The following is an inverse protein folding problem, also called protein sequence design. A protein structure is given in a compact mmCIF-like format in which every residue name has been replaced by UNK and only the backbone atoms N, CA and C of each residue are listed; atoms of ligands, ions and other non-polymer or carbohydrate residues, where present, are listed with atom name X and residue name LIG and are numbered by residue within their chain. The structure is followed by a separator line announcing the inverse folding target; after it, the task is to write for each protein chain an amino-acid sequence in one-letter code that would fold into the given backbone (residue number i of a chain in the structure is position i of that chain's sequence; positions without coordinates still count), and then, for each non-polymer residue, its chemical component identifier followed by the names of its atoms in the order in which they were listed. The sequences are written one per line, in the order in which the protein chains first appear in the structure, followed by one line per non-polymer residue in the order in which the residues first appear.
data_IF_853307598182
#
_entry.id   IF_853307598182
#
_cell.length_a   1.000
_cell.length_b   1.000
_cell.length_c   1.000
_cell.angle_alpha   90.00
_cell.angle_beta   90.00
_cell.angle_gamma   90.00
#
_symmetry.space_group_name_H-M   'P 1'
#
loop_
_entity.id
_entity.type
_entity.pdbx_description
1 polymer ?
#
# COMPACT_ATOMS: atom_id res chain seq x y z
N UNK A 1 11.46 18.91 7.16
CA UNK A 1 11.47 18.19 5.93
C UNK A 1 10.14 18.20 5.03
N UNK A 2 10.00 18.61 3.87
CA UNK A 2 9.79 18.80 3.06
C UNK A 2 8.09 17.85 2.67
N UNK A 3 7.36 18.36 3.13
CA UNK A 3 6.25 16.97 3.18
C UNK A 3 5.22 17.13 1.70
N UNK A 4 4.71 16.75 1.11
CA UNK A 4 4.03 16.37 0.12
C UNK A 4 2.62 17.08 0.18
N UNK A 5 2.21 17.48 -0.98
CA UNK A 5 0.97 18.27 -1.12
C UNK A 5 -0.21 17.53 -0.67
N UNK A 6 -0.97 18.10 -0.09
CA UNK A 6 -2.49 17.09 0.44
C UNK A 6 -3.39 16.89 -0.97
N UNK A 7 -3.11 17.29 -1.76
CA UNK A 7 -3.67 16.93 -3.29
C UNK A 7 -2.75 15.57 -3.74
N UNK A 8 -1.87 15.53 -3.89
CA UNK A 8 -0.98 13.78 -3.47
C UNK A 8 -1.01 13.34 -3.22
N UNK A 9 -1.23 13.38 -1.32
CA UNK A 9 -1.44 12.68 -0.20
C UNK A 9 -3.05 11.50 -0.80
N UNK A 10 -3.76 12.40 -1.24
CA UNK A 10 -5.23 12.49 -1.30
C UNK A 10 -5.50 11.20 -2.90
N UNK A 11 -4.48 11.32 -3.54
CA UNK A 11 -4.32 10.96 -5.11
C UNK A 11 -4.05 9.55 -4.46
N UNK A 12 -2.48 9.84 -3.37
CA UNK A 12 -1.97 8.13 -3.04
C UNK A 12 -2.83 6.99 -2.40
N UNK A 13 -4.13 7.58 -1.61
CA UNK A 13 -4.62 7.37 -0.89
C UNK A 13 -5.87 6.46 -1.74
N UNK A 14 -6.18 7.46 -3.26
CA UNK A 14 -6.71 6.71 -4.04
C UNK A 14 -6.27 4.95 -4.94
N UNK A 15 -4.80 5.54 -5.22
CA UNK A 15 -3.85 4.85 -6.03
C UNK A 15 -4.09 3.73 -4.81
N UNK A 16 -3.92 3.75 -3.95
CA UNK A 16 -3.22 2.52 -2.50
C UNK A 16 -4.41 1.51 -2.19
N UNK A 17 -5.29 2.25 -1.89
CA UNK A 17 -6.76 1.53 -1.72
C UNK A 17 -7.01 0.91 -3.29
N UNK A 18 -7.06 1.43 -4.75
CA UNK A 18 -7.01 0.17 -5.51
C UNK A 18 -6.25 -0.69 -5.83
N UNK A 19 -5.09 -0.48 -5.54
CA UNK A 19 -3.75 -1.32 -5.44
C UNK A 19 -3.68 -2.65 -4.69
N UNK A 20 -4.31 -1.80 -2.84
CA UNK A 20 -4.61 -3.51 -2.40
C UNK A 20 -6.06 -3.78 -2.67
N UNK A 21 -6.81 -3.42 -3.29
CA UNK A 21 -8.17 -4.37 -3.98
C UNK A 21 -7.36 -5.46 -5.18
N UNK A 22 -6.66 -4.47 -5.79
CA UNK A 22 -5.80 -5.86 -6.87
C UNK A 22 -5.25 -6.90 -5.98
N UNK A 23 -4.35 -6.36 -5.37
CA UNK A 23 -3.77 -7.53 -4.41
C UNK A 23 -4.99 -8.54 -3.50
N UNK A 24 -5.60 -7.99 -3.12
CA UNK A 24 -6.70 -8.89 -2.45
C UNK A 24 -7.34 -10.07 -3.37
N UNK A 25 -7.29 -9.72 -4.47
CA UNK A 25 -7.83 -10.91 -5.56
C UNK A 25 -6.65 -12.01 -5.54
N UNK A 26 -5.44 -11.45 -5.49
CA UNK A 26 -4.57 -13.40 -5.76
C UNK A 26 -4.35 -13.61 -4.43
N UNK A 27 -4.80 -14.88 -4.71
CA UNK A 27 -4.49 -16.02 -3.63
C UNK A 27 -2.82 -15.73 -3.06
N UNK A 28 -3.16 -15.75 -1.35
CA UNK A 28 -2.25 -15.39 -0.84
C UNK A 28 -0.52 -16.03 -0.93
N UNK A 29 -0.77 -17.68 -1.82
CA UNK A 29 0.41 -17.84 -1.79
C UNK A 29 0.98 -17.91 -2.93
N UNK A 30 0.27 -17.45 -4.02
CA UNK A 30 0.72 -16.37 -5.60
C UNK A 30 0.88 -15.49 -5.42
N UNK A 31 0.53 -14.10 -4.52
CA UNK A 31 0.51 -13.10 -4.23
C UNK A 31 1.65 -13.03 -3.52
N UNK A 32 1.98 -13.48 -2.86
CA UNK A 32 3.33 -13.57 -1.60
C UNK A 32 4.52 -12.64 -2.33
N UNK A 33 5.04 -13.22 -3.19
CA UNK A 33 6.26 -12.19 -4.21
C UNK A 33 5.55 -10.79 -3.87
N UNK A 34 4.79 -10.33 -4.41
CA UNK A 34 4.26 -9.20 -4.93
C UNK A 34 3.93 -8.08 -3.63
N UNK A 35 3.52 -8.90 -2.29
CA UNK A 35 3.32 -8.39 -1.19
C UNK A 35 4.37 -8.25 -0.45
N UNK A 36 5.68 -8.98 -0.68
CA UNK A 36 6.57 -9.09 0.05
C UNK A 36 8.08 -8.09 -0.69
N UNK A 37 7.70 -7.63 -1.99
CA UNK A 37 8.68 -6.86 -2.64
C UNK A 37 8.03 -5.40 -2.71
N UNK A 38 6.51 -5.35 -2.46
CA UNK A 38 6.28 -3.85 -1.95
C UNK A 38 6.37 -3.38 -0.58
N UNK A 39 6.30 -4.63 0.46
CA UNK A 39 6.48 -4.13 1.54
C UNK A 39 8.17 -3.92 1.49
N UNK A 40 9.11 -4.81 0.91
CA UNK A 40 10.60 -3.59 0.68
C UNK A 40 11.16 -2.56 0.03
N UNK A 41 9.70 -2.37 -0.87
CA UNK A 41 10.05 -0.94 -1.57
C UNK A 41 9.45 0.26 -0.37
N UNK A 42 8.10 -0.53 0.09
CA UNK A 42 7.82 0.82 0.87
C UNK A 42 7.73 1.16 2.26
N UNK A 43 9.01 -0.27 2.92
CA UNK A 43 9.53 0.01 4.39
C UNK A 43 9.94 0.81 4.49
N UNK A 44 10.41 1.83 5.73
CA UNK A 44 11.08 2.37 6.16
C UNK A 44 11.03 2.30 7.83
N UNK A 45 12.02 2.15 8.45
CA UNK A 45 12.24 1.92 9.97
C UNK A 45 12.05 2.94 11.19
N UNK A 46 12.40 4.03 10.49
CA UNK A 46 12.23 5.65 11.37
C UNK A 46 11.13 6.10 11.11
N UNK A 47 10.10 5.49 10.15
CA UNK A 47 8.59 6.45 9.43
C UNK A 47 7.73 6.39 10.84
N UNK A 48 7.07 7.25 10.71
CA UNK A 48 5.79 7.52 11.45
C UNK A 48 4.75 7.41 11.31
N UNK A 49 4.61 6.84 9.99
CA UNK A 49 2.85 6.01 9.32
C UNK A 49 3.38 4.72 9.05
N UNK A 50 2.08 4.35 9.17
CA UNK A 50 2.03 2.92 8.80
C UNK A 50 0.84 2.76 7.83
N UNK A 51 0.97 1.74 6.58
CA UNK A 51 0.17 1.21 6.04
C UNK A 51 -0.49 -0.14 5.94
N UNK A 52 -1.52 -0.12 5.54
CA UNK A 52 -2.14 -1.44 5.49
C UNK A 52 -2.49 -1.73 3.90
N UNK A 53 -1.54 -3.20 3.24
CA UNK A 53 -1.28 -3.69 2.17
C UNK A 53 -2.69 -5.04 1.98
N UNK A 54 -3.76 -4.68 2.57
CA UNK A 54 -5.03 -5.30 2.56
C UNK A 54 -6.19 -3.94 1.83
N UNK A 55 -6.11 -3.19 2.45
CA UNK A 55 -7.26 -2.08 2.62
C UNK A 55 -6.90 -0.99 2.08
N UNK A 56 -5.21 -0.75 1.97
CA UNK A 56 -4.75 0.57 1.84
C UNK A 56 -4.71 1.78 2.64
N UNK A 57 -5.30 1.49 4.14
CA UNK A 57 -5.43 3.11 5.20
C UNK A 57 -4.07 2.81 5.19
N UNK A 58 -4.21 4.56 5.65
CA UNK A 58 -2.36 4.72 6.38
C UNK A 58 -2.98 6.04 7.60
N UNK A 59 -2.11 5.50 8.52
CA UNK A 59 -2.51 5.94 9.87
C UNK A 59 -1.51 6.07 10.31
N UNK A 60 -1.26 6.51 11.74
CA UNK A 60 -0.23 6.54 12.50
C UNK A 60 0.81 5.95 12.96
N UNK A 61 2.20 5.24 13.25
CA UNK A 61 2.59 4.34 13.72
C UNK A 61 2.40 3.55 15.29
N UNK A 62 1.76 4.71 15.95
CA UNK A 62 0.99 4.90 17.53
C UNK A 62 -0.18 4.50 17.69
N UNK A 63 -1.12 4.51 16.51
CA UNK A 63 -2.63 4.77 16.53
C UNK A 63 -2.71 3.31 15.57
N UNK A 64 -1.59 2.67 14.23
CA UNK A 64 -2.35 1.73 13.56
C UNK A 64 -1.54 0.62 13.87
N UNK A 65 -2.31 -0.34 15.29
CA UNK A 65 -1.96 -1.90 15.75
C UNK A 65 -2.40 -2.84 15.25
N UNK A 66 -2.19 -3.64 15.46
CA UNK A 66 -3.00 -5.09 14.91
C UNK A 66 -4.65 -5.12 15.70
N UNK A 67 -4.31 -4.39 16.39
CA UNK A 67 -5.33 -4.72 17.48
C UNK A 67 -6.24 -3.56 17.50
N UNK A 68 -5.84 -2.47 16.40
CA UNK A 68 -6.68 -1.22 16.03
C UNK A 68 -7.01 -1.23 14.77
N UNK A 69 -7.02 -2.27 13.88
CA UNK A 69 -6.79 -2.48 12.81
C UNK A 69 -7.93 -3.26 12.48
N UNK A 70 -8.88 -2.93 11.63
CA UNK A 70 -10.38 -4.05 11.45
C UNK A 70 -10.20 -4.73 10.21
N UNK A 71 -8.67 -4.70 9.64
CA UNK A 71 -8.47 -5.96 8.79
C UNK A 71 -8.18 -7.37 9.70
N UNK A 72 -9.19 -8.19 9.70
CA UNK A 72 -8.89 -9.64 10.42
C UNK A 72 -7.33 -10.14 10.16
N UNK A 73 -6.90 -10.54 11.91
CA UNK A 73 -5.40 -10.78 12.06
C UNK A 73 -5.71 -12.61 11.49
N UNK A 74 -6.94 -13.20 11.44
CA UNK A 74 -7.00 -14.69 11.35
C UNK A 74 -6.39 -15.09 9.85
N UNK A 75 -6.24 -14.36 9.01
CA UNK A 75 -6.25 -14.80 7.48
C UNK A 75 -4.48 -14.66 7.02
N UNK A 76 -3.64 -13.66 7.65
CA UNK A 76 -2.52 -13.28 8.05
C UNK A 76 -1.60 -13.22 9.02
N UNK A 77 -2.09 -14.16 10.01
CA UNK A 77 -1.10 -14.29 11.46
C UNK A 77 0.61 -14.42 11.13
N UNK A 78 0.95 -14.91 10.06
CA UNK A 78 2.23 -15.19 9.70
C UNK A 78 3.09 -13.48 8.64
N UNK A 79 2.22 -12.87 8.72
CA UNK A 79 2.80 -12.04 7.49
C UNK A 79 2.73 -10.61 8.20
N UNK A 80 3.39 -9.54 7.77
CA UNK A 80 3.65 -8.27 7.77
C UNK A 80 2.80 -7.27 7.30
N UNK A 81 1.54 -7.52 7.12
CA UNK A 81 0.54 -6.93 6.29
C UNK A 81 0.67 -5.18 6.62
N UNK A 82 1.01 -4.59 7.86
CA UNK A 82 1.23 -3.31 8.49
C UNK A 82 2.52 -2.94 8.17
N UNK A 83 3.50 -1.91 7.13
CA UNK A 83 3.76 -1.65 6.98
C UNK A 83 4.55 -0.19 6.84
N UNK A 84 5.49 -0.06 7.68
CA UNK A 84 5.94 1.61 8.26
C UNK A 84 6.38 1.89 6.81
N UNK A 85 5.94 3.34 6.87
CA UNK A 85 6.41 3.89 5.73
C UNK A 85 6.35 5.65 5.62
N UNK A 86 6.69 6.22 4.82
CA UNK A 86 6.94 7.74 4.95
C UNK A 86 5.85 8.32 3.66
N UNK A 87 5.12 9.02 3.63
CA UNK A 87 4.56 10.10 2.42
C UNK A 87 5.57 10.48 1.63
N UNK A 88 6.93 10.69 1.50
CA UNK A 88 7.74 10.61 0.39
C UNK A 88 8.27 9.06 -0.44
N UNK A 89 7.80 7.84 0.44
CA UNK A 89 8.23 6.67 -0.52
C UNK A 89 6.93 6.58 -1.21
N UNK A 90 5.55 6.76 -0.28
CA UNK A 90 4.68 6.12 -0.94
C UNK A 90 4.43 6.89 -2.59
N UNK A 91 4.96 8.05 -2.64
CA UNK A 91 4.90 9.31 -3.45
C UNK A 91 6.00 8.42 -4.71
N UNK A 92 7.46 7.96 -4.15
CA UNK A 92 8.25 7.59 -4.88
C UNK A 92 7.77 6.45 -5.71
N UNK A 93 6.38 5.27 -5.01
CA UNK A 93 6.48 4.38 -5.65
C UNK A 93 5.07 4.33 -6.28
N UNK A 94 3.99 5.05 -5.73
CA UNK A 94 2.62 4.92 -6.46
C UNK A 94 2.07 6.22 -7.43
N UNK A 95 3.30 7.42 -7.14
CA UNK A 95 3.21 7.98 -8.23
C UNK A 95 4.25 8.32 -9.30
N UNK A 96 4.93 7.17 -9.26
CA UNK A 96 5.67 6.82 -10.57
C UNK A 96 5.69 5.43 -10.92
N UNK A 97 6.14 4.89 -12.08
CA UNK A 97 5.63 3.54 -13.16
C UNK A 97 5.56 2.28 -12.19
N UNK A 98 6.55 2.58 -10.96
CA UNK A 98 7.27 1.29 -9.77
C UNK A 98 6.49 0.32 -10.04
N UNK A 99 5.38 1.03 -9.27
CA UNK A 99 4.41 -0.48 -8.86
C UNK A 99 3.23 -0.46 -9.48
N UNK A 100 3.15 -0.09 -10.91
CA UNK A 100 2.76 -0.92 -12.35
C UNK A 100 3.80 -1.85 -12.82
N UNK A 101 4.87 -1.59 -12.85
CA UNK A 101 6.18 -2.13 -13.44
C UNK A 101 6.11 -3.88 -12.19
N UNK A 102 5.79 -3.34 -11.22
CA UNK A 102 5.86 -4.57 -10.46
C UNK A 102 4.38 -5.68 -10.16
N UNK A 103 3.29 -4.76 -11.04
CA UNK A 103 2.43 -5.78 -11.24
C UNK A 103 2.35 -6.14 -12.21
N UNK A 104 2.79 -5.50 -13.54
CA UNK A 104 3.14 -5.74 -15.08
C UNK A 104 3.79 -7.49 -15.23
N UNK A 105 5.00 -6.87 -14.25
CA UNK A 105 6.08 -8.29 -14.59
C UNK A 105 5.07 -9.65 -14.08
N UNK A 106 4.28 -9.86 -13.05
CA UNK A 106 3.51 -10.56 -12.27
C UNK A 106 2.21 -11.40 -13.00
N UNK A 107 1.98 -10.46 -14.36
CA UNK A 107 1.38 -10.08 -15.44
C UNK A 107 -0.71 -9.85 -15.05
N UNK A 108 -0.21 -8.64 -13.96
CA UNK A 108 -1.45 -8.27 -13.31
C UNK A 108 -1.45 -6.80 -14.45
N UNK A 109 -3.08 -6.72 -14.45
CA UNK A 109 -3.40 -5.35 -14.61
C UNK A 109 -4.08 -4.34 -14.34
N UNK A 110 -3.97 -3.04 -14.02
CA UNK A 110 -4.18 -1.97 -12.97
C UNK A 110 -4.61 -0.89 -13.97
N UNK A 111 -5.79 -1.04 -13.68
CA UNK A 111 -6.48 0.56 -14.32
C UNK A 111 -7.30 1.09 -13.27
N UNK A 112 -6.82 2.99 -13.51
CA UNK A 112 -7.79 3.86 -12.88
C UNK A 112 -8.57 3.83 -13.84
N UNK A 113 -9.64 3.69 -13.48
CA UNK A 113 -10.71 4.70 -13.92
C UNK A 113 -11.02 5.58 -13.73
N UNK A 114 -11.24 6.76 -14.46
CA UNK A 114 -11.46 8.10 -14.33
C UNK A 114 -12.51 8.49 -13.52
N UNK A 115 -12.51 8.39 -12.09
CA UNK A 115 -13.87 8.36 -11.64
C UNK A 115 -13.48 9.60 -10.33
N UNK A 116 -12.21 10.06 -10.71
CA UNK A 116 -11.70 10.99 -9.94
C UNK A 116 -11.27 12.48 -10.83
N UNK A 117 -12.07 12.87 -11.10
CA UNK A 117 -12.63 14.07 -12.18
C UNK A 117 -13.84 14.18 -11.90
N UNK A 118 -15.01 14.71 -11.28
CA UNK A 118 -16.31 15.25 -11.48
C UNK A 118 -15.69 16.08 -10.22
#
# INVERSE_FOLDING_TARGET
MPDITDKNKQLIRIILRKYCQVLSRIPFEDGLVVYSETYKELYVSSARWKLCLLCGEIKGSNTFTAQSHDCSPSIYQNFPILVKTSWIKLQDFFLSDRFLNLLRERGMEFEIKNEVVK
#
